data_IF_067499224866
#
_entry.id   IF_067499224866
#
_cell.length_a   1.000
_cell.length_b   1.000
_cell.length_c   1.000
_cell.angle_alpha   90.00
_cell.angle_beta   90.00
_cell.angle_gamma   90.00
#
_symmetry.space_group_name_H-M   'P 1'
#
loop_
_entity.id
_entity.type
_entity.pdbx_description
1 polymer ?
#
# COMPACT_ATOMS: atom_id res chain seq x y z
N UNK A 1 5.63 -15.23 9.22
CA UNK A 1 6.02 -14.87 7.80
C UNK A 1 5.90 -13.26 7.63
N UNK A 2 5.31 -12.61 8.30
CA UNK A 2 5.60 -10.90 8.67
C UNK A 2 7.08 -10.54 8.50
N UNK A 3 7.80 -11.06 9.46
CA UNK A 3 9.19 -11.11 9.42
C UNK A 3 9.87 -11.48 8.12
N UNK A 4 9.94 -12.56 7.36
CA UNK A 4 10.16 -12.68 6.24
C UNK A 4 10.25 -11.58 4.57
N UNK A 5 8.75 -11.28 4.93
CA UNK A 5 7.98 -10.41 4.05
C UNK A 5 9.02 -8.80 4.14
N UNK A 6 8.61 -8.30 5.40
CA UNK A 6 9.42 -6.97 5.79
C UNK A 6 11.05 -7.45 4.98
N UNK A 7 11.66 -8.37 5.41
CA UNK A 7 13.13 -8.69 4.98
C UNK A 7 13.17 -8.60 3.34
N UNK A 8 12.28 -9.26 2.72
CA UNK A 8 12.50 -9.05 1.38
C UNK A 8 11.52 -7.44 0.61
N UNK A 9 10.70 -7.04 1.12
CA UNK A 9 10.16 -6.01 0.70
C UNK A 9 10.12 -4.90 0.63
N UNK A 10 11.01 -5.04 2.86
CA UNK A 10 11.04 -3.62 3.37
C UNK A 10 11.61 -2.33 2.69
N UNK A 11 12.79 -2.62 1.86
CA UNK A 11 13.35 -1.35 0.73
C UNK A 11 12.60 -1.28 -0.35
N UNK A 12 11.43 -1.66 -0.45
CA UNK A 12 10.28 -1.42 -1.39
C UNK A 12 9.53 -0.75 -0.81
N UNK A 13 8.98 -0.19 0.16
CA UNK A 13 8.06 0.16 1.55
C UNK A 13 8.25 1.63 2.05
N UNK A 14 7.69 2.44 1.96
CA UNK A 14 7.51 3.71 2.24
C UNK A 14 8.07 3.35 3.75
N UNK A 15 8.67 4.40 4.75
CA UNK A 15 8.96 4.30 6.06
C UNK A 15 8.01 4.00 7.20
N UNK A 16 6.75 4.74 6.51
CA UNK A 16 5.09 4.58 7.22
C UNK A 16 4.57 3.30 7.49
N UNK A 17 4.72 2.59 6.03
CA UNK A 17 4.43 1.14 5.95
C UNK A 17 5.00 0.29 6.64
N UNK A 18 6.61 0.41 6.73
CA UNK A 18 7.09 -0.70 7.75
C UNK A 18 6.78 -0.11 9.02
N UNK A 19 7.02 0.67 9.10
CA UNK A 19 6.76 1.36 10.94
C UNK A 19 5.01 0.22 11.03
N UNK A 20 4.26 0.77 10.25
CA UNK A 20 2.73 0.01 10.83
C UNK A 20 2.82 -1.29 10.92
N UNK A 21 3.06 -1.90 10.01
CA UNK A 21 3.22 -3.83 9.98
C UNK A 21 4.14 -3.95 11.14
N UNK A 22 5.59 -3.14 11.19
CA UNK A 22 6.36 -3.80 12.21
C UNK A 22 5.27 -3.21 13.51
N UNK A 23 4.82 -2.82 13.83
CA UNK A 23 4.10 -2.34 15.43
C UNK A 23 3.32 -3.13 15.61
N UNK A 24 2.14 -3.47 14.24
CA UNK A 24 1.18 -4.48 14.27
C UNK A 24 1.47 -5.80 14.46
N UNK A 25 2.78 -6.48 13.81
CA UNK A 25 3.79 -7.62 14.42
C UNK A 25 4.31 -7.51 15.63
N UNK A 26 4.56 -6.49 16.32
CA UNK A 26 4.49 -6.05 18.13
C UNK A 26 3.67 -6.48 18.67
N UNK A 27 2.45 -5.99 18.53
CA UNK A 27 1.71 -6.12 19.12
C UNK A 27 0.95 -7.89 19.28
N UNK A 28 0.98 -8.54 17.93
CA UNK A 28 0.52 -9.75 17.86
C UNK A 28 1.64 -10.41 18.74
N UNK A 29 2.62 -10.04 18.50
CA UNK A 29 3.99 -10.62 19.41
C UNK A 29 3.07 -10.97 21.12
N UNK A 30 3.25 -9.51 21.37
CA UNK A 30 2.89 -9.05 22.84
C UNK A 30 1.43 -9.95 23.25
N UNK A 31 0.69 -10.20 22.15
CA UNK A 31 -0.70 -10.68 22.70
C UNK A 31 -0.24 -12.46 22.65
N UNK A 32 -0.01 -12.88 21.85
CA UNK A 32 0.80 -14.24 22.21
C UNK A 32 1.75 -14.53 23.51
N UNK A 33 2.47 -13.55 23.45
CA UNK A 33 3.46 -13.90 25.06
C UNK A 33 2.58 -14.13 26.18
N UNK A 34 1.49 -12.39 26.17
CA UNK A 34 0.17 -12.09 27.31
C UNK A 34 -0.71 -13.73 27.27
N UNK A 35 -0.65 -14.79 26.34
CA UNK A 35 -1.95 -15.31 25.85
C UNK A 35 -3.25 -14.83 25.54
N UNK A 36 -3.17 -13.61 25.35
CA UNK A 36 -4.36 -12.53 25.21
C UNK A 36 -4.78 -13.09 24.11
N UNK A 37 -5.68 -14.15 24.09
CA UNK A 37 -6.36 -14.65 22.84
C UNK A 37 -7.59 -13.65 22.15
N UNK A 38 -7.71 -12.77 22.69
CA UNK A 38 -8.73 -12.10 22.40
C UNK A 38 -8.38 -11.03 21.62
N UNK A 39 -6.83 -10.69 21.77
CA UNK A 39 -6.04 -9.86 20.87
C UNK A 39 -5.24 -10.35 19.89
N UNK A 40 -5.20 -11.24 19.79
CA UNK A 40 -4.47 -12.22 19.07
C UNK A 40 -5.47 -12.07 17.24
N UNK A 41 -6.57 -12.44 17.53
CA UNK A 41 -7.07 -12.11 16.31
C UNK A 41 -7.34 -10.85 15.40
N UNK A 42 -7.61 -9.84 16.44
CA UNK A 42 -7.65 -8.45 15.91
C UNK A 42 -5.57 -7.86 15.47
N UNK A 43 -4.66 -8.48 16.02
CA UNK A 43 -3.47 -8.42 15.73
C UNK A 43 -3.29 -8.67 14.37
N UNK A 44 -3.70 -9.95 14.06
CA UNK A 44 -3.73 -10.67 12.74
C UNK A 44 -4.08 -10.02 11.62
N UNK A 45 -5.53 -9.29 11.90
CA UNK A 45 -6.13 -8.62 10.56
C UNK A 45 -5.56 -7.23 10.54
N UNK A 46 -5.19 -6.61 11.49
CA UNK A 46 -4.39 -5.46 11.66
C UNK A 46 -3.09 -5.54 10.98
N UNK A 47 -1.80 -6.64 10.88
CA UNK A 47 -1.15 -7.03 9.82
C UNK A 47 -1.60 -7.22 8.52
N UNK A 48 -2.47 -8.09 8.12
CA UNK A 48 -3.22 -8.20 6.96
C UNK A 48 -3.72 -6.73 6.07
N UNK A 49 -3.90 -6.28 6.88
CA UNK A 49 -4.78 -4.51 6.62
C UNK A 49 -3.34 -3.77 6.15
N UNK A 50 -2.41 -4.30 7.09
CA UNK A 50 -1.49 -2.59 6.83
C UNK A 50 -0.36 -3.50 5.42
N UNK A 51 -0.12 -5.14 5.12
CA UNK A 51 0.13 -5.22 4.21
C UNK A 51 -0.87 -5.23 2.82
N UNK A 52 -1.99 -4.91 3.19
CA UNK A 52 -2.83 -4.70 1.94
C UNK A 52 -2.44 -3.08 1.56
N UNK A 53 -2.91 -2.36 2.33
CA UNK A 53 -2.28 -0.39 2.35
C UNK A 53 -0.78 -0.33 1.59
N UNK A 54 -0.07 -1.46 2.01
CA UNK A 54 1.75 -1.09 1.53
C UNK A 54 1.85 -1.63 0.63
N UNK A 55 0.90 -3.04 0.08
CA UNK A 55 0.96 -3.36 -1.52
C UNK A 55 0.17 -2.29 -2.56
N UNK A 56 -0.76 -1.42 -2.09
CA UNK A 56 -1.31 -0.89 -2.70
C UNK A 56 -0.60 0.72 -3.12
N UNK A 57 -0.17 0.98 -2.08
CA UNK A 57 0.90 2.01 -2.70
C UNK A 57 2.24 1.73 -3.40
N UNK A 58 2.71 0.76 -3.34
CA UNK A 58 3.88 -0.21 -3.99
C UNK A 58 3.10 -0.20 -6.07
N UNK A 59 2.45 -0.60 -5.75
CA UNK A 59 1.23 -0.48 -7.46
C UNK A 59 1.37 0.61 -7.51
N UNK A 60 0.71 1.80 -6.53
CA UNK A 60 0.79 3.33 -7.37
C UNK A 60 2.29 4.03 -7.36
N UNK A 61 3.13 3.68 -6.56
CA UNK A 61 4.60 3.78 -6.78
C UNK A 61 4.99 3.63 -8.27
N UNK A 62 4.52 2.06 -8.74
CA UNK A 62 5.05 1.41 -9.86
C UNK A 62 4.51 2.30 -11.60
N UNK A 63 2.75 2.45 -11.45
CA UNK A 63 2.42 3.10 -12.23
C UNK A 63 2.80 4.96 -11.99
N UNK A 64 3.03 4.68 -11.16
CA UNK A 64 4.48 6.32 -11.54
C UNK A 64 5.26 6.15 -12.31
N UNK A 65 6.12 5.13 -11.86
CA UNK A 65 7.60 5.03 -12.43
C UNK A 65 7.17 4.34 -14.13
N UNK A 66 6.10 4.09 -14.61
CA UNK A 66 5.90 3.78 -15.96
C UNK A 66 5.31 4.79 -16.50
N UNK A 67 4.76 5.62 -16.30
CA UNK A 67 3.47 6.49 -17.03
C UNK A 67 5.15 7.82 -16.82
N UNK A 68 6.43 7.73 -17.03
CA UNK A 68 7.28 8.86 -17.32
C UNK A 68 8.05 8.53 -18.76
N UNK A 69 7.48 8.64 -19.75
CA UNK A 69 7.75 8.80 -20.78
C UNK A 69 7.40 10.25 -21.58
N UNK A 70 7.97 11.72 -20.96
CA UNK A 70 7.74 12.69 -21.75
C UNK A 70 8.58 12.66 -22.76
N UNK A 71 8.11 13.11 -23.94
CA UNK A 71 9.17 14.29 -24.75
C UNK A 71 8.33 15.49 -24.90
N UNK A 72 9.16 16.66 -24.94
CA UNK A 72 9.14 17.91 -25.02
C UNK A 72 8.13 17.91 -26.56
N UNK A 73 7.02 18.62 -26.90
CA UNK A 73 7.04 19.61 -27.98
C UNK A 73 5.98 20.64 -27.76
N UNK A 74 5.80 22.20 -28.20
CA UNK A 74 5.73 23.18 -27.89
C UNK A 74 4.31 23.33 -28.38
N UNK A 75 3.50 23.94 -27.41
CA UNK A 75 1.77 24.65 -28.26
C UNK A 75 1.18 25.17 -27.00
N UNK A 76 0.91 26.64 -27.26
CA UNK A 76 -0.40 27.31 -26.33
C UNK A 76 -0.75 26.80 -25.14
N UNK A 77 -1.19 26.97 -24.29
CA UNK A 77 -2.13 26.85 -22.97
C UNK A 77 -3.70 27.22 -23.36
N UNK A 78 -4.73 27.32 -23.54
CA UNK A 78 -5.68 27.04 -22.16
C UNK A 78 -6.22 25.47 -21.46
N UNK A 79 -5.84 25.52 -19.58
CA UNK A 79 -6.82 24.79 -19.41
C UNK A 79 -7.36 23.67 -19.52
N UNK A 80 -6.89 22.37 -19.26
CA UNK A 80 -7.28 21.11 -19.69
C UNK A 80 -8.09 20.60 -18.84
N UNK A 81 -9.33 20.65 -18.92
CA UNK A 81 -10.65 19.64 -18.59
C UNK A 81 -9.21 18.06 -18.21
N UNK A 82 -9.12 17.98 -17.23
CA UNK A 82 -9.05 16.63 -16.97
C UNK A 82 -9.65 15.44 -16.18
N UNK A 83 -11.24 15.47 -16.94
CA UNK A 83 -11.60 14.20 -16.94
C UNK A 83 -11.43 13.33 -17.67
N UNK A 84 -10.83 12.74 -17.03
CA UNK A 84 -10.25 11.08 -16.74
C UNK A 84 -11.66 10.13 -16.98
N UNK A 85 -12.53 10.51 -18.23
CA UNK A 85 -13.73 8.82 -17.94
C UNK A 85 -13.16 8.16 -18.04
N UNK A 86 -13.73 7.49 -17.07
CA UNK A 86 -13.63 6.20 -16.62
C UNK A 86 -15.06 5.57 -17.11
N UNK A 87 -15.66 5.08 -17.92
CA UNK A 87 -16.73 4.47 -18.95
C UNK A 87 -17.00 3.31 -17.90
N UNK A 88 -17.67 3.61 -16.75
CA UNK A 88 -18.91 2.62 -15.91
C UNK A 88 -20.11 2.15 -17.42
N UNK A 89 -19.69 1.24 -18.12
CA UNK A 89 -20.77 0.44 -19.45
C UNK A 89 -21.45 -0.53 -17.84
N UNK A 90 -22.33 0.70 -17.67
CA UNK A 90 -23.71 -0.12 -17.28
C UNK A 90 -23.88 -1.95 -17.43
N UNK A 91 -23.51 -2.68 -16.05
CA UNK A 91 -24.20 -3.92 -16.51
C UNK A 91 -25.25 -3.95 -15.26
N UNK A 92 -26.43 -4.24 -16.56
CA UNK A 92 -27.82 -4.60 -15.99
C UNK A 92 -28.03 -6.05 -15.26
#
# INVERSE_FOLDING_TARGET
QTEKQLTEFGDKLSQGNKDTIGMALTELKMAYEAKDVDTIQPALEKINEAWKNASEEMYKQGDAQQGGQQPQDGGQQPEGDNVQDVDFEEVK
#
